data_IF_733534288348
#
_entry.id   IF_733534288348
#
_cell.length_a   1.000
_cell.length_b   1.000
_cell.length_c   1.000
_cell.angle_alpha   90.00
_cell.angle_beta   90.00
_cell.angle_gamma   90.00
#
_symmetry.space_group_name_H-M   'P 1'
#
loop_
_entity.id
_entity.type
_entity.pdbx_description
1 polymer ?
#
# COMPACT_ATOMS: atom_id res chain seq x y z
N UNK A 1 0.25 -20.17 -9.35
CA UNK A 1 0.46 -18.96 -7.97
C UNK A 1 1.17 -17.92 -8.59
N UNK A 2 0.57 -17.04 -8.29
CA UNK A 2 0.64 -15.92 -8.75
C UNK A 2 1.94 -15.09 -7.35
N UNK A 3 3.56 -15.27 -7.85
CA UNK A 3 4.25 -14.10 -6.88
C UNK A 3 3.83 -12.65 -6.40
N UNK A 4 4.26 -12.66 -5.44
CA UNK A 4 3.86 -10.98 -4.81
C UNK A 4 5.21 -10.80 -4.55
N UNK A 5 5.10 -8.85 -4.83
CA UNK A 5 6.18 -8.10 -4.79
C UNK A 5 5.89 -7.39 -3.56
N UNK A 6 6.75 -7.12 -2.31
CA UNK A 6 6.71 -5.88 -1.33
C UNK A 6 7.36 -5.21 -1.31
N UNK A 7 6.62 -3.75 -0.95
CA UNK A 7 7.61 -2.68 -0.93
C UNK A 7 7.24 -2.41 0.46
N UNK A 8 8.70 -2.23 1.27
CA UNK A 8 9.40 -1.45 2.50
C UNK A 8 9.32 0.32 2.36
N UNK A 9 9.02 0.81 2.43
CA UNK A 9 9.77 2.64 2.25
C UNK A 9 10.49 2.40 3.61
N UNK A 10 11.27 3.43 3.68
CA UNK A 10 12.21 3.31 4.98
C UNK A 10 11.20 4.19 5.94
N UNK A 11 10.96 5.12 5.43
CA UNK A 11 9.36 6.00 6.63
C UNK A 11 8.02 5.62 6.30
N UNK A 12 6.93 6.13 6.80
CA UNK A 12 5.85 5.90 6.53
C UNK A 12 5.47 7.25 5.64
N UNK A 13 4.69 6.76 4.65
CA UNK A 13 4.48 7.55 3.51
C UNK A 13 3.16 8.55 4.45
N UNK A 14 2.97 9.63 3.43
CA UNK A 14 1.96 10.63 3.93
C UNK A 14 0.40 10.31 2.95
N UNK A 15 -0.44 10.18 3.30
CA UNK A 15 -1.64 10.04 2.56
C UNK A 15 -1.66 10.19 1.26
N UNK A 16 -0.61 11.51 0.69
CA UNK A 16 -0.74 12.29 -0.64
C UNK A 16 -0.13 11.79 -1.35
N UNK A 17 1.07 11.26 -0.73
CA UNK A 17 2.28 10.00 -1.45
C UNK A 17 1.61 8.95 -1.69
N UNK A 18 1.25 8.13 -0.73
CA UNK A 18 0.52 6.95 -0.88
C UNK A 18 -0.71 7.09 -1.87
N UNK A 19 -1.09 8.21 -2.34
CA UNK A 19 -2.40 8.11 -3.38
C UNK A 19 -1.44 8.28 -4.84
N UNK A 20 -0.48 8.92 -4.75
CA UNK A 20 0.08 9.27 -5.87
C UNK A 20 0.72 7.93 -6.15
N UNK A 21 1.51 7.45 -5.29
CA UNK A 21 1.91 5.94 -5.46
C UNK A 21 1.22 4.77 -5.77
N UNK A 22 0.08 4.81 -5.19
CA UNK A 22 -1.14 3.26 -5.39
C UNK A 22 -1.62 4.29 -6.76
N UNK A 23 -1.82 5.04 -7.24
CA UNK A 23 -2.15 5.43 -8.70
C UNK A 23 -1.67 5.03 -9.80
N UNK A 24 0.22 5.18 -9.76
CA UNK A 24 0.68 4.68 -10.58
C UNK A 24 0.83 3.27 -10.68
N UNK A 25 0.68 2.31 -9.53
CA UNK A 25 0.59 1.02 -9.40
C UNK A 25 -0.06 0.32 -9.39
N UNK A 26 -1.37 0.78 -9.77
CA UNK A 26 -2.24 0.32 -10.12
C UNK A 26 -2.64 0.85 -11.55
N UNK A 27 -1.86 1.48 -12.27
CA UNK A 27 -1.76 1.65 -13.52
C UNK A 27 -0.81 0.97 -14.59
N UNK A 28 0.09 -0.02 -13.59
CA UNK A 28 0.55 -1.11 -14.56
C UNK A 28 0.18 -2.25 -14.69
N UNK A 29 -0.10 -2.34 -15.63
CA UNK A 29 -0.92 -4.08 -16.36
C UNK A 29 0.00 -4.71 -15.87
N UNK A 30 -0.80 -6.17 -15.71
CA UNK A 30 -0.11 -6.88 -15.28
C UNK A 30 0.04 -7.11 -13.42
N UNK A 31 -0.84 -5.96 -12.52
CA UNK A 31 -1.00 -5.99 -11.09
C UNK A 31 -2.57 -6.44 -10.67
N UNK A 32 -2.45 -7.20 -9.86
CA UNK A 32 -3.43 -7.65 -9.21
C UNK A 32 -3.63 -6.98 -8.19
N UNK A 33 -4.21 -7.91 -6.74
CA UNK A 33 -4.89 -7.28 -5.56
C UNK A 33 -3.15 -6.59 -4.88
N UNK A 34 -3.72 -4.81 -4.09
CA UNK A 34 -2.78 -4.16 -3.40
C UNK A 34 -3.24 -4.24 -2.25
N UNK A 35 -1.99 -4.78 -1.32
CA UNK A 35 -2.75 -4.55 0.51
C UNK A 35 -1.92 -3.31 1.07
N UNK A 36 -1.65 -2.43 1.56
CA UNK A 36 -1.82 -1.27 2.22
C UNK A 36 -1.94 -1.87 3.77
N UNK A 37 -0.37 -1.88 4.68
CA UNK A 37 -0.48 -2.37 5.53
C UNK A 37 0.21 -1.20 6.43
N UNK A 38 0.51 -1.02 7.89
CA UNK A 38 1.42 -0.41 8.48
C UNK A 38 -0.15 -0.06 9.45
N UNK A 39 0.67 1.20 10.96
CA UNK A 39 -0.35 1.64 11.93
C UNK A 39 -1.42 1.94 11.31
N UNK A 40 -2.51 1.43 12.38
CA UNK A 40 -3.96 1.90 12.43
C UNK A 40 -3.69 3.75 12.74
N UNK A 41 -4.62 4.06 11.48
CA UNK A 41 -5.64 5.43 11.51
C UNK A 41 -6.85 5.10 11.93
N UNK A 42 -7.23 5.53 13.31
CA UNK A 42 -8.58 4.98 14.07
C UNK A 42 -9.51 5.91 13.63
N UNK A 43 -10.44 6.02 13.91
CA UNK A 43 -11.74 6.88 13.68
C UNK A 43 -11.63 7.65 15.15
N UNK A 44 -11.96 6.31 15.98
CA UNK A 44 -12.28 6.69 17.82
C UNK A 44 -11.17 6.48 18.42
N UNK A 45 -11.04 7.50 19.42
CA UNK A 45 -9.82 7.39 20.39
C UNK A 45 -9.92 5.75 21.02
N UNK A 46 -9.18 4.89 20.59
CA UNK A 46 -9.24 3.49 21.17
C UNK A 46 -8.75 2.78 22.40
N UNK A 47 -8.40 3.65 23.49
CA UNK A 47 -7.94 3.69 24.71
C UNK A 47 -7.58 4.82 25.51
N UNK A 48 -7.82 5.14 26.46
CA UNK A 48 -7.86 6.43 27.75
C UNK A 48 -9.12 6.86 28.20
N UNK A 49 -9.24 8.12 29.12
CA UNK A 49 -10.31 8.27 29.33
C UNK A 49 -11.34 9.18 28.57
N UNK A 50 -10.42 9.91 27.42
CA UNK A 50 -11.04 9.82 25.91
C UNK A 50 -11.45 8.98 25.10
N UNK A 51 -11.61 7.67 25.25
CA UNK A 51 -11.96 6.49 24.78
C UNK A 51 -13.34 6.59 24.23
N UNK A 52 -13.42 6.22 22.61
CA UNK A 52 -14.91 6.60 21.83
C UNK A 52 -14.68 8.10 21.15
N UNK A 53 -14.35 9.13 22.07
CA UNK A 53 -14.60 10.41 21.25
C UNK A 53 -13.80 10.58 19.37
N UNK A 54 -14.23 11.32 18.64
CA UNK A 54 -13.92 11.38 17.06
C UNK A 54 -12.20 11.41 17.49
N UNK A 55 -11.28 11.02 16.72
CA UNK A 55 -10.30 11.36 16.35
C UNK A 55 -10.11 11.88 14.76
N UNK A 56 -9.85 13.13 14.45
CA UNK A 56 -9.62 13.52 13.23
C UNK A 56 -8.13 12.99 12.95
N UNK A 57 -7.76 12.26 12.69
CA UNK A 57 -6.48 12.04 11.85
C UNK A 57 -6.40 12.58 10.75
N UNK A 58 -5.34 13.31 10.71
CA UNK A 58 -5.42 14.37 9.47
C UNK A 58 -4.78 13.83 7.95
N UNK A 59 -4.07 12.37 8.43
CA UNK A 59 -3.55 11.60 7.37
C UNK A 59 -4.64 10.51 6.93
N UNK A 60 -6.10 10.28 7.55
CA UNK A 60 -7.17 9.19 7.16
C UNK A 60 -7.94 10.16 5.64
N UNK A 61 -7.49 10.06 5.39
CA UNK A 61 -8.25 10.88 4.07
C UNK A 61 -9.11 9.93 3.01
N UNK A 62 -10.21 9.87 2.43
CA UNK A 62 -10.52 9.13 0.93
C UNK A 62 -9.76 9.97 0.01
N UNK A 63 -9.14 8.80 -0.75
CA UNK A 63 -8.43 8.88 -2.13
C UNK A 63 -9.21 8.27 -3.19
N UNK A 64 -8.87 8.68 -4.46
CA UNK A 64 -9.61 8.30 -5.79
C UNK A 64 -8.33 7.38 -6.53
N UNK A 65 -7.81 6.10 -6.74
CA UNK A 65 -6.92 5.17 -7.26
C UNK A 65 -7.99 4.43 -8.43
N UNK A 66 -7.24 5.08 -9.22
CA UNK A 66 -8.00 4.84 -10.62
C UNK A 66 -9.60 5.28 -10.57
N UNK A 67 -10.41 4.10 -10.59
CA UNK A 67 -12.22 4.64 -10.96
C UNK A 67 -11.98 4.20 -9.21
N UNK A 68 -11.66 3.80 -8.19
CA UNK A 68 -11.85 3.28 -7.17
C UNK A 68 -11.66 4.46 -6.25
N UNK A 69 -12.84 4.72 -4.71
CA UNK A 69 -12.79 5.71 -3.71
C UNK A 69 -12.31 4.76 -2.70
N UNK A 70 -10.97 4.66 -2.55
CA UNK A 70 -10.62 3.83 -0.77
C UNK A 70 -10.54 4.74 0.11
N UNK A 71 -10.63 4.33 1.27
CA UNK A 71 -9.78 5.20 2.36
C UNK A 71 -9.11 4.64 3.49
N UNK A 72 -7.73 5.33 3.55
CA UNK A 72 -7.19 4.74 4.35
C UNK A 72 -7.45 4.58 6.02
N UNK A 73 -7.09 3.65 6.29
CA UNK A 73 -7.40 3.26 7.23
C UNK A 73 -6.25 2.70 8.06
N UNK A 74 -4.80 2.46 7.40
CA UNK A 74 -3.81 2.47 8.07
C UNK A 74 -2.45 3.42 7.27
N UNK A 75 -1.57 4.16 7.94
CA UNK A 75 -0.46 4.57 7.81
C UNK A 75 0.58 3.59 6.85
N UNK A 76 0.76 4.11 6.10
CA UNK A 76 1.47 3.12 4.73
C UNK A 76 2.96 3.09 5.02
N UNK A 77 3.58 1.89 5.50
CA UNK A 77 4.53 1.22 6.04
C UNK A 77 4.97 -0.24 5.31
N UNK A 78 3.99 -0.96 4.83
CA UNK A 78 4.43 -1.57 3.65
C UNK A 78 3.37 -1.93 2.69
N UNK A 79 3.83 -2.22 1.49
CA UNK A 79 2.57 -2.32 0.11
C UNK A 79 3.08 -3.87 -0.20
N UNK A 80 2.27 -4.18 -0.44
CA UNK A 80 2.21 -5.75 -0.82
C UNK A 80 0.97 -6.03 -2.08
N UNK A 81 1.83 -6.69 -3.44
CA UNK A 81 0.93 -6.65 -4.91
C UNK A 81 0.86 -7.92 -5.26
N UNK A 82 0.15 -8.23 -5.66
CA UNK A 82 0.21 -9.37 -6.30
C UNK A 82 0.71 -9.30 -8.12
N UNK A 83 1.77 -10.24 -8.38
CA UNK A 83 1.92 -9.81 -9.61
C UNK A 83 1.59 -11.27 -10.50
N UNK A 84 1.68 -10.74 -12.11
CA UNK A 84 1.46 -12.22 -12.87
C UNK A 84 2.55 -12.93 -13.05
N UNK A 85 3.15 -14.20 -12.83
CA UNK A 85 3.99 -15.09 -12.87
C UNK A 85 5.25 -14.93 -13.84
N UNK A 86 4.80 -14.60 -15.07
CA UNK A 86 5.18 -14.18 -16.37
C UNK A 86 6.15 -12.93 -16.44
N UNK A 87 5.47 -12.25 -16.29
CA UNK A 87 6.00 -10.73 -15.78
C UNK A 87 6.58 -9.96 -14.30
N UNK A 88 7.07 -10.84 -13.46
CA UNK A 88 7.71 -10.20 -12.34
C UNK A 88 8.66 -9.53 -12.28
N UNK A 89 9.62 -10.14 -13.06
CA UNK A 89 11.32 -9.45 -13.33
C UNK A 89 10.90 -8.07 -14.05
N UNK A 90 10.00 -8.20 -15.31
CA UNK A 90 9.53 -6.34 -15.74
C UNK A 90 9.57 -5.48 -14.71
N UNK A 91 8.05 -6.35 -14.03
CA UNK A 91 7.05 -5.36 -13.03
C UNK A 91 8.06 -5.05 -12.01
N UNK A 92 9.35 -5.35 -11.25
CA UNK A 92 9.91 -5.21 -10.01
C UNK A 92 11.21 -4.17 -10.24
N UNK A 93 11.75 -3.74 -11.65
CA UNK A 93 12.30 -3.18 -12.65
C UNK A 93 11.13 -1.41 -12.82
N UNK A 94 9.75 -1.55 -13.20
CA UNK A 94 9.26 -0.88 -13.59
C UNK A 94 8.49 -0.01 -12.06
N UNK A 95 8.70 -1.09 -10.72
CA UNK A 95 8.28 -0.73 -9.77
C UNK A 95 9.55 -0.17 -8.81
N UNK A 96 10.54 -0.25 -9.10
CA UNK A 96 11.51 0.26 -8.93
C UNK A 96 12.12 1.98 -9.56
N UNK A 97 11.14 2.05 -10.10
CA UNK A 97 11.94 3.64 -11.34
C UNK A 97 10.62 3.88 -10.96
N UNK A 98 9.59 3.81 -10.06
CA UNK A 98 7.99 4.34 -9.11
C UNK A 98 8.44 4.89 -8.25
N UNK A 99 8.99 3.52 -7.72
CA UNK A 99 9.43 4.13 -5.92
C UNK A 99 10.93 4.78 -5.58
N UNK A 100 11.74 4.90 -6.62
CA UNK A 100 12.86 5.83 -6.43
C UNK A 100 12.25 7.50 -6.88
N UNK A 101 11.50 8.12 -7.86
CA UNK A 101 10.46 8.69 -8.12
C UNK A 101 9.75 9.49 -6.56
N UNK A 102 8.75 8.02 -6.36
CA UNK A 102 8.20 8.94 -4.85
C UNK A 102 8.82 8.76 -3.63
N UNK A 103 10.23 7.81 -3.33
CA UNK A 103 10.62 7.87 -1.99
C UNK A 103 12.21 7.97 -2.22
N UNK A 104 12.43 9.16 -2.02
CA UNK A 104 13.86 9.43 -2.89
C UNK A 104 14.87 8.86 -1.38
N UNK A 105 14.26 8.92 0.14
CA UNK A 105 14.73 8.47 1.06
C UNK A 105 14.63 7.29 1.01
N UNK A 106 14.81 6.21 0.27
CA UNK A 106 15.18 4.66 0.47
C UNK A 106 13.93 3.85 0.39
N UNK A 107 13.65 2.61 -0.01
CA UNK A 107 13.09 1.81 -0.05
C UNK A 107 13.74 0.52 -0.13
N UNK A 108 12.86 -0.43 0.35
CA UNK A 108 13.43 -2.26 0.24
C UNK A 108 12.40 -2.86 -0.72
N UNK A 109 12.53 -4.03 -1.71
CA UNK A 109 11.75 -4.59 -2.57
C UNK A 109 12.20 -6.02 -1.77
N UNK A 110 10.86 -6.95 -2.13
CA UNK A 110 11.12 -8.23 -1.18
C UNK A 110 10.48 -8.97 -2.69
N UNK A 111 10.66 -10.12 -3.17
CA UNK A 111 10.05 -11.01 -3.96
C UNK A 111 9.76 -12.17 -3.44
N UNK A 112 8.55 -12.63 -2.94
CA UNK A 112 7.95 -13.65 -2.33
C UNK A 112 6.28 -14.02 -2.33
N UNK A 113 6.28 -15.01 -1.01
CA UNK A 113 4.71 -14.93 -0.98
C UNK A 113 4.45 -14.44 0.88
N UNK A 114 3.37 -13.60 0.69
CA UNK A 114 3.34 -12.80 2.01
C UNK A 114 1.50 -13.39 2.31
N UNK A 115 0.61 -13.19 1.14
CA UNK A 115 -0.60 -12.76 1.85
C UNK A 115 -1.13 -14.58 1.47
N UNK A 116 -1.90 -15.03 2.84
CA UNK A 116 -2.56 -16.30 3.03
C UNK A 116 -3.43 -16.16 1.81
N UNK A 117 -3.61 -17.43 0.31
CA UNK A 117 -4.38 -17.50 -0.24
C UNK A 117 -5.84 -17.72 0.30
N UNK A 118 -6.76 -16.72 0.28
CA UNK A 118 -7.89 -16.92 0.52
C UNK A 118 -8.68 -17.85 -0.52
N UNK A 119 -8.91 -18.70 -0.11
CA UNK A 119 -9.69 -20.36 -1.22
C UNK A 119 -10.95 -19.35 -0.80
N UNK A 120 -11.73 -18.62 -1.50
CA UNK A 120 -12.85 -18.47 -1.70
C UNK A 120 -13.45 -19.40 -2.67
N UNK A 121 -14.20 -20.41 -1.46
CA UNK A 121 -14.87 -21.95 -2.06
C UNK A 121 -16.15 -21.28 -2.26
#
# INVERSE_FOLDING_TARGET
MCPQIQIFPQRLLLANTTEKLLDKLFSLGGVGEIVVVGPSLPKLVPYGPAKGLEVAHEERKRMKVGENKVELTVQTGKIILDVEKNLVNEKVSEIENICNEMMPFGYKIEVGKYLKEVKNE
#
